data_IF_647987379028
#
_entry.id   IF_647987379028
#
_cell.length_a   1.000
_cell.length_b   1.000
_cell.length_c   1.000
_cell.angle_alpha   90.00
_cell.angle_beta   90.00
_cell.angle_gamma   90.00
#
_symmetry.space_group_name_H-M   'P 1'
#
loop_
_entity.id
_entity.type
_entity.pdbx_description
1 polymer ?
#
# COMPACT_ATOMS: atom_id res chain seq x y z
N UNK A 1 21.57 -75.23 30.83
CA UNK A 1 22.05 -74.68 30.08
C UNK A 1 21.83 -72.89 29.48
N UNK A 2 22.42 -72.03 29.59
CA UNK A 2 21.60 -70.80 29.53
C UNK A 2 21.44 -69.88 28.37
N UNK A 3 20.41 -69.88 27.63
CA UNK A 3 20.45 -68.86 26.53
C UNK A 3 19.66 -67.58 26.79
N UNK A 4 20.20 -65.85 26.20
CA UNK A 4 19.99 -65.18 26.75
C UNK A 4 18.74 -64.53 26.57
N UNK A 5 18.79 -63.12 27.49
CA UNK A 5 16.85 -62.69 26.87
C UNK A 5 16.93 -61.91 25.64
N UNK A 6 15.83 -61.91 24.84
CA UNK A 6 15.71 -61.38 23.38
C UNK A 6 15.46 -59.98 24.08
N UNK A 7 16.48 -59.24 23.52
CA UNK A 7 16.34 -57.52 24.00
C UNK A 7 15.24 -56.73 23.11
N UNK A 8 14.64 -56.23 22.95
CA UNK A 8 13.54 -55.47 22.58
C UNK A 8 14.31 -54.57 21.27
N UNK A 9 13.23 -54.28 20.18
CA UNK A 9 13.47 -53.01 19.12
C UNK A 9 13.04 -53.56 17.52
N UNK A 10 11.77 -54.08 17.09
CA UNK A 10 11.54 -53.90 15.75
C UNK A 10 11.32 -52.34 15.57
N UNK A 11 12.52 -51.48 14.91
CA UNK A 11 12.64 -50.17 14.54
C UNK A 11 11.84 -50.66 12.99
N UNK A 12 10.49 -50.08 12.65
CA UNK A 12 10.49 -49.85 11.73
C UNK A 12 11.31 -49.04 10.44
N UNK A 13 12.23 -49.43 9.65
CA UNK A 13 12.82 -49.21 8.74
C UNK A 13 11.94 -48.42 7.40
N UNK A 14 12.40 -48.04 7.22
CA UNK A 14 11.65 -47.45 5.28
C UNK A 14 12.45 -47.06 4.93
N UNK A 15 12.65 -47.78 3.93
CA UNK A 15 14.01 -47.81 2.58
C UNK A 15 12.85 -47.08 1.37
N UNK A 16 13.81 -46.36 0.81
CA UNK A 16 13.63 -45.48 -0.40
C UNK A 16 14.40 -46.45 -1.33
N UNK A 17 14.03 -46.69 -2.62
CA UNK A 17 14.60 -48.02 -3.38
C UNK A 17 14.35 -47.21 -4.77
N UNK A 18 15.33 -46.52 -5.41
CA UNK A 18 15.61 -46.36 -6.46
C UNK A 18 16.11 -47.65 -7.64
N UNK A 19 14.97 -47.45 -8.61
CA UNK A 19 14.81 -48.85 -9.51
C UNK A 19 16.20 -49.44 -10.02
N UNK A 20 16.24 -50.57 -9.91
CA UNK A 20 17.41 -51.08 -10.84
C UNK A 20 18.56 -51.19 -10.90
N UNK A 21 19.19 -52.34 -9.83
CA UNK A 21 20.58 -52.63 -10.29
C UNK A 21 20.95 -53.19 -8.52
N UNK A 22 21.29 -54.60 -8.48
CA UNK A 22 22.09 -55.63 -8.00
C UNK A 22 22.46 -55.19 -6.11
N UNK A 23 21.96 -55.75 -5.46
CA UNK A 23 22.15 -55.55 -4.19
C UNK A 23 23.48 -56.01 -3.78
N UNK A 24 24.22 -54.66 -3.04
CA UNK A 24 25.60 -54.88 -2.99
C UNK A 24 25.80 -55.78 -1.45
N UNK A 25 26.42 -56.77 -1.01
CA UNK A 25 26.92 -57.57 0.12
C UNK A 25 27.67 -56.94 0.88
N UNK A 26 27.24 -57.02 2.32
CA UNK A 26 27.81 -57.15 3.18
C UNK A 26 29.40 -56.92 3.32
N UNK A 27 29.92 -55.97 2.78
CA UNK A 27 31.70 -55.69 3.13
C UNK A 27 31.80 -54.60 3.91
N UNK A 28 32.97 -54.59 4.48
CA UNK A 28 33.60 -53.50 5.52
C UNK A 28 34.06 -52.55 4.66
N UNK A 29 33.65 -51.11 5.21
CA UNK A 29 34.14 -50.04 4.74
C UNK A 29 35.44 -49.71 3.81
N UNK A 30 35.35 -49.16 2.62
CA UNK A 30 36.28 -48.96 2.10
C UNK A 30 36.98 -47.86 2.03
N UNK A 31 38.26 -47.83 2.57
CA UNK A 31 39.59 -47.16 2.82
C UNK A 31 39.24 -45.70 2.44
N UNK A 32 37.88 -45.31 1.81
CA UNK A 32 37.59 -43.92 1.10
C UNK A 32 36.44 -43.13 1.51
N UNK A 33 35.77 -43.65 2.98
CA UNK A 33 34.61 -43.39 3.16
C UNK A 33 35.27 -42.26 4.95
N UNK A 34 34.57 -41.39 5.20
CA UNK A 34 35.15 -40.17 6.25
C UNK A 34 33.71 -40.48 7.04
N UNK A 35 33.45 -40.72 8.52
CA UNK A 35 32.63 -40.20 9.30
C UNK A 35 32.37 -39.26 9.48
N UNK A 36 31.22 -38.94 9.40
CA UNK A 36 30.89 -37.02 9.19
C UNK A 36 30.34 -36.34 10.84
N UNK A 37 30.51 -37.35 11.64
CA UNK A 37 30.27 -36.98 12.86
C UNK A 37 30.88 -36.36 14.10
N UNK A 38 31.67 -35.26 13.04
CA UNK A 38 32.36 -34.05 13.68
C UNK A 38 32.14 -32.86 13.01
N UNK A 39 31.85 -32.98 11.96
CA UNK A 39 31.39 -31.76 10.37
C UNK A 39 30.56 -31.61 10.46
N UNK A 40 30.26 -29.98 10.35
CA UNK A 40 28.96 -29.19 10.12
C UNK A 40 28.61 -29.52 8.49
N UNK A 41 27.26 -29.99 8.39
CA UNK A 41 27.10 -30.40 6.70
C UNK A 41 27.07 -29.49 6.15
N UNK A 42 27.15 -28.26 6.75
CA UNK A 42 27.13 -27.07 5.81
C UNK A 42 28.24 -26.51 5.02
N UNK A 43 29.67 -26.68 6.39
CA UNK A 43 30.73 -26.78 6.17
C UNK A 43 31.26 -27.39 4.40
N UNK A 44 30.79 -28.73 4.27
CA UNK A 44 30.78 -29.89 3.95
C UNK A 44 30.01 -29.46 2.09
N UNK A 45 28.99 -28.97 2.60
CA UNK A 45 28.21 -27.93 1.07
C UNK A 45 28.86 -27.19 0.63
N UNK A 46 29.63 -26.49 1.12
CA UNK A 46 30.32 -25.16 1.21
C UNK A 46 31.32 -25.39 0.41
N UNK A 47 32.64 -26.75 1.17
CA UNK A 47 33.53 -27.18 0.18
C UNK A 47 33.15 -27.64 -0.88
N UNK A 48 32.27 -28.42 -0.86
CA UNK A 48 31.79 -29.23 -2.68
C UNK A 48 31.68 -28.00 -3.59
N UNK A 49 31.01 -26.39 -3.11
CA UNK A 49 30.70 -26.06 -3.80
C UNK A 49 31.80 -25.01 -4.16
N UNK A 50 32.65 -24.58 -4.00
CA UNK A 50 33.76 -24.34 -3.65
C UNK A 50 34.79 -24.85 -5.05
N UNK A 51 34.85 -26.34 -4.79
CA UNK A 51 35.24 -27.07 -5.83
C UNK A 51 34.86 -27.60 -6.93
N UNK A 52 33.65 -26.82 -6.85
CA UNK A 52 32.51 -27.66 -8.06
C UNK A 52 32.54 -29.07 -8.09
N UNK A 53 32.46 -29.62 -6.61
CA UNK A 53 31.96 -30.99 -6.47
C UNK A 53 30.26 -31.54 -6.39
N UNK A 54 30.24 -32.82 -6.42
CA UNK A 54 29.06 -33.12 -6.02
C UNK A 54 29.09 -33.85 -5.26
N UNK A 55 28.80 -33.48 -3.76
CA UNK A 55 29.23 -33.66 -2.34
C UNK A 55 27.97 -35.64 -2.17
N UNK A 56 28.90 -36.59 -1.83
CA UNK A 56 27.57 -37.54 -1.83
C UNK A 56 27.86 -38.16 -0.80
N UNK A 57 26.87 -38.44 -0.30
CA UNK A 57 26.64 -38.91 1.63
C UNK A 57 25.55 -40.09 0.91
N UNK A 58 25.91 -40.75 2.51
CA UNK A 58 25.44 -41.97 2.45
C UNK A 58 24.76 -41.69 4.14
N UNK A 59 23.60 -42.30 4.83
CA UNK A 59 23.16 -42.82 6.04
C UNK A 59 23.14 -43.69 6.29
N UNK A 60 23.98 -44.41 6.51
CA UNK A 60 23.90 -45.72 7.25
C UNK A 60 24.07 -46.44 8.93
N UNK A 61 23.20 -47.20 9.54
CA UNK A 61 23.57 -47.44 10.58
C UNK A 61 23.54 -46.25 11.92
N UNK A 62 22.80 -45.21 12.00
CA UNK A 62 23.01 -43.87 13.00
C UNK A 62 23.80 -43.36 12.12
N UNK A 63 24.33 -43.27 11.44
CA UNK A 63 25.66 -41.98 10.72
C UNK A 63 25.65 -41.60 9.61
N UNK A 64 25.85 -40.38 9.07
CA UNK A 64 26.39 -39.98 8.26
C UNK A 64 27.63 -40.36 7.91
N UNK A 65 28.09 -40.93 6.34
CA UNK A 65 29.32 -41.18 5.48
C UNK A 65 29.50 -40.18 4.64
N UNK A 66 30.40 -39.79 4.34
CA UNK A 66 31.01 -38.55 3.17
C UNK A 66 31.60 -39.61 2.53
N UNK A 67 31.01 -40.20 1.16
CA UNK A 67 31.91 -40.62 -0.20
C UNK A 67 32.79 -40.45 -1.01
N UNK A 68 33.39 -40.48 -2.03
CA UNK A 68 34.21 -39.80 -2.78
C UNK A 68 33.22 -38.93 -3.78
N UNK A 69 33.58 -37.83 -3.14
CA UNK A 69 33.00 -36.71 -3.90
C UNK A 69 33.32 -36.59 -5.57
N UNK A 70 32.51 -36.71 -6.47
CA UNK A 70 32.17 -36.35 -8.16
C UNK A 70 32.75 -35.28 -8.58
N UNK A 71 33.18 -34.83 -9.68
CA UNK A 71 33.31 -33.67 -10.21
C UNK A 71 32.03 -33.03 -10.95
N UNK A 72 31.72 -32.17 -10.76
CA UNK A 72 30.14 -31.53 -11.53
C UNK A 72 30.06 -31.90 -12.77
N UNK A 73 29.73 -32.62 -12.96
CA UNK A 73 29.35 -33.32 -14.36
C UNK A 73 27.89 -32.46 -15.10
N UNK A 74 26.88 -32.01 -14.47
CA UNK A 74 25.61 -31.39 -14.64
C UNK A 74 25.85 -30.01 -14.54
N UNK A 75 25.89 -29.20 -15.98
CA UNK A 75 25.37 -27.77 -16.04
C UNK A 75 24.33 -27.72 -15.18
N UNK A 76 24.49 -26.91 -14.18
CA UNK A 76 23.83 -26.79 -13.23
C UNK A 76 22.86 -25.46 -13.60
N UNK A 77 21.60 -25.62 -14.56
CA UNK A 77 20.30 -25.35 -15.13
C UNK A 77 19.66 -24.71 -13.60
N UNK A 78 20.04 -23.47 -13.58
CA UNK A 78 19.08 -22.33 -12.34
C UNK A 78 17.90 -22.35 -13.33
N UNK A 79 17.02 -23.07 -12.17
CA UNK A 79 15.73 -23.34 -12.84
C UNK A 79 15.10 -22.17 -11.95
N UNK A 80 14.15 -21.93 -12.26
CA UNK A 80 13.37 -20.08 -12.21
C UNK A 80 12.08 -21.21 -10.76
N UNK A 81 12.08 -20.50 -9.91
CA UNK A 81 10.67 -21.38 -8.84
C UNK A 81 10.06 -20.10 -8.92
N UNK A 82 8.87 -20.74 -8.73
CA UNK A 82 7.49 -19.50 -8.79
C UNK A 82 7.43 -19.91 -7.81
N UNK A 83 6.05 -19.27 -7.28
CA UNK A 83 5.78 -18.96 -5.97
C UNK A 83 3.91 -19.67 -5.76
N UNK A 84 2.95 -19.70 -4.85
CA UNK A 84 2.04 -20.17 -5.36
C UNK A 84 1.25 -18.28 -5.54
N UNK A 85 1.64 -17.78 -4.45
CA UNK A 85 1.23 -16.04 -4.93
C UNK A 85 1.22 -16.15 -6.44
N UNK A 86 2.12 -15.82 -7.01
CA UNK A 86 2.31 -15.41 -8.31
C UNK A 86 1.72 -16.54 -9.65
N UNK A 87 1.48 -17.53 -9.27
CA UNK A 87 0.65 -18.46 -9.81
C UNK A 87 -0.96 -17.78 -9.32
N UNK A 88 -1.45 -17.87 -8.09
CA UNK A 88 -2.66 -17.45 -8.28
C UNK A 88 -2.79 -16.15 -8.67
N UNK A 89 -2.04 -15.84 -8.83
CA UNK A 89 -2.21 -14.06 -8.60
C UNK A 89 -2.22 -13.70 -10.67
N UNK A 90 -1.25 -14.40 -11.31
CA UNK A 90 -0.84 -13.85 -12.74
C UNK A 90 -0.76 -15.51 -13.97
N UNK A 91 -1.35 -16.58 -13.22
CA UNK A 91 -1.39 -17.55 -14.28
C UNK A 91 -3.55 -17.29 -15.16
N UNK A 92 -3.03 -17.40 -16.09
CA UNK A 92 -4.00 -17.34 -17.29
C UNK A 92 -4.53 -18.37 -17.39
N UNK A 93 -4.11 -19.69 -16.77
CA UNK A 93 -4.78 -21.03 -16.70
C UNK A 93 -5.18 -21.87 -15.00
N UNK A 94 -6.70 -21.77 -14.89
CA UNK A 94 -6.50 -22.21 -13.72
C UNK A 94 -6.03 -23.50 -13.48
N UNK A 95 -5.06 -24.06 -12.26
CA UNK A 95 -5.24 -25.06 -11.66
C UNK A 95 -6.34 -26.60 -12.03
N UNK A 96 -5.94 -27.56 -12.43
CA UNK A 96 -6.86 -28.76 -12.49
C UNK A 96 -7.29 -29.43 -11.15
N UNK A 97 -8.47 -29.55 -11.10
CA UNK A 97 -9.23 -30.01 -9.84
C UNK A 97 -8.20 -31.49 -9.47
N UNK A 98 -7.85 -32.28 -10.23
CA UNK A 98 -6.66 -33.26 -9.51
C UNK A 98 -5.61 -32.31 -8.93
N UNK A 99 -5.19 -31.60 -9.71
CA UNK A 99 -3.58 -30.55 -9.47
C UNK A 99 -3.86 -29.88 -7.75
N UNK A 100 -5.20 -29.26 -7.84
CA UNK A 100 -5.68 -28.57 -6.85
C UNK A 100 -5.81 -29.82 -5.37
N UNK A 101 -6.24 -30.59 -5.72
CA UNK A 101 -6.28 -31.93 -4.68
C UNK A 101 -5.00 -32.36 -3.99
N UNK A 102 -3.99 -32.54 -4.98
CA UNK A 102 -2.99 -33.00 -4.65
C UNK A 102 -2.33 -32.20 -4.06
N UNK A 103 -2.20 -30.74 -4.96
CA UNK A 103 -1.45 -29.86 -3.35
C UNK A 103 -2.18 -29.46 -1.96
N UNK A 104 -3.32 -29.63 -2.04
CA UNK A 104 -4.59 -29.31 -0.86
C UNK A 104 -3.65 -30.48 0.52
N UNK A 105 -3.97 -32.02 -0.12
CA UNK A 105 -3.47 -32.95 0.39
C UNK A 105 -1.53 -32.72 1.16
N UNK A 106 -1.36 -32.61 -0.11
CA UNK A 106 0.21 -32.45 0.22
C UNK A 106 0.24 -31.42 1.66
N UNK A 107 -0.21 -30.11 1.06
CA UNK A 107 0.13 -28.88 2.61
C UNK A 107 -0.67 -29.19 3.66
N UNK A 108 -1.76 -29.86 3.96
CA UNK A 108 -2.32 -30.61 4.59
C UNK A 108 -1.07 -31.31 5.90
N UNK A 109 -0.61 -32.58 5.24
CA UNK A 109 0.20 -33.32 5.71
C UNK A 109 1.62 -32.57 6.19
N UNK A 110 2.48 -31.88 5.43
CA UNK A 110 3.39 -31.16 5.45
C UNK A 110 3.49 -30.08 6.61
N UNK A 111 1.52 -29.62 6.75
CA UNK A 111 1.49 -28.76 7.90
C UNK A 111 1.36 -29.41 9.33
N UNK A 112 0.60 -30.39 9.12
CA UNK A 112 0.40 -31.68 10.16
C UNK A 112 1.55 -31.84 11.02
N UNK A 113 3.01 -32.61 9.89
CA UNK A 113 4.44 -32.62 10.25
C UNK A 113 5.34 -31.60 11.12
N UNK A 114 5.04 -30.30 10.12
CA UNK A 114 5.94 -29.27 10.40
C UNK A 114 5.49 -28.46 11.84
N UNK A 115 4.24 -28.75 12.33
CA UNK A 115 3.66 -28.23 13.09
C UNK A 115 4.33 -27.85 14.54
N UNK A 116 5.41 -28.44 14.51
CA UNK A 116 5.92 -29.04 15.99
C UNK A 116 7.19 -28.57 15.66
N UNK A 117 8.00 -27.98 14.40
CA UNK A 117 9.04 -27.47 14.29
C UNK A 117 9.12 -26.19 13.53
N UNK A 118 10.13 -25.48 13.58
CA UNK A 118 10.35 -23.84 13.15
C UNK A 118 10.28 -23.90 11.19
N UNK A 119 9.62 -24.80 10.98
CA UNK A 119 9.37 -25.26 9.94
C UNK A 119 7.90 -24.42 9.31
N UNK A 120 6.96 -24.20 10.21
CA UNK A 120 5.91 -23.11 10.05
C UNK A 120 6.10 -21.76 11.00
N UNK A 121 6.43 -21.03 10.67
CA UNK A 121 6.80 -19.55 10.89
C UNK A 121 5.37 -18.77 11.31
N UNK A 122 5.03 -18.25 12.01
CA UNK A 122 3.65 -17.64 12.54
C UNK A 122 3.11 -16.56 10.87
N UNK A 123 3.50 -16.32 9.72
CA UNK A 123 3.08 -16.18 9.00
C UNK A 123 3.64 -16.90 7.38
N UNK A 124 3.55 -18.74 7.83
CA UNK A 124 3.86 -19.17 6.92
C UNK A 124 2.09 -19.24 5.79
N UNK A 125 2.84 -19.23 4.44
CA UNK A 125 1.28 -18.64 3.55
C UNK A 125 2.00 -18.99 2.01
N UNK A 126 1.19 -18.64 1.26
CA UNK A 126 0.84 -18.50 -0.20
C UNK A 126 2.80 -18.03 -0.85
N UNK A 127 3.03 -17.48 -0.11
CA UNK A 127 4.26 -16.79 -0.49
C UNK A 127 5.98 -18.19 -0.08
N UNK A 128 5.38 -18.75 1.01
CA UNK A 128 6.14 -19.60 1.42
C UNK A 128 6.43 -21.27 0.42
N UNK A 129 5.20 -21.32 -0.06
CA UNK A 129 5.08 -22.62 -1.49
C UNK A 129 5.35 -21.93 -2.48
N UNK A 130 6.45 -22.45 -3.31
CA UNK A 130 7.05 -22.59 -4.49
C UNK A 130 7.03 -23.32 -5.03
N UNK A 131 7.16 -23.37 -6.18
CA UNK A 131 7.49 -24.68 -7.84
C UNK A 131 8.48 -24.12 -8.45
N UNK A 132 8.98 -25.88 -9.05
CA UNK A 132 10.05 -25.36 -9.78
C UNK A 132 9.10 -25.76 -11.53
N UNK A 133 9.32 -24.63 -12.56
CA UNK A 133 9.11 -25.28 -14.21
C UNK A 133 9.98 -26.37 -14.44
N UNK A 134 9.28 -27.49 -15.14
CA UNK A 134 10.54 -28.56 -16.03
C UNK A 134 10.61 -27.95 -16.93
N UNK A 135 11.82 -28.29 -17.55
CA UNK A 135 12.30 -27.69 -18.83
C UNK A 135 11.69 -28.34 -20.15
N UNK A 136 10.60 -28.78 -19.97
CA UNK A 136 9.99 -29.33 -20.76
C UNK A 136 8.09 -29.24 -20.61
N UNK A 137 7.77 -28.48 -19.82
CA UNK A 137 6.56 -28.56 -19.52
C UNK A 137 6.74 -26.77 -19.05
N UNK A 138 6.00 -26.19 -19.23
CA UNK A 138 5.65 -24.39 -19.03
C UNK A 138 4.65 -24.36 -18.15
N UNK A 139 4.31 -25.34 -17.48
CA UNK A 139 3.37 -25.32 -16.26
C UNK A 139 4.45 -26.16 -15.29
N UNK A 140 4.25 -25.69 -13.84
CA UNK A 140 5.29 -25.62 -13.32
C UNK A 140 4.40 -26.93 -12.38
N UNK A 141 5.22 -27.59 -12.10
CA UNK A 141 5.08 -29.66 -11.19
C UNK A 141 3.86 -29.17 -9.65
N UNK A 142 3.02 -28.89 -9.75
CA UNK A 142 2.17 -29.02 -8.45
C UNK A 142 1.96 -30.09 -7.65
N UNK A 143 2.53 -31.58 -8.31
CA UNK A 143 3.08 -32.36 -7.54
C UNK A 143 3.85 -32.49 -6.61
N UNK A 144 4.92 -31.57 -6.43
CA UNK A 144 6.35 -31.10 -5.65
C UNK A 144 6.44 -29.77 -5.46
N UNK A 145 5.46 -29.40 -4.38
CA UNK A 145 5.41 -28.35 -4.01
C UNK A 145 6.92 -28.16 -2.80
N UNK A 146 7.80 -26.92 -2.62
CA UNK A 146 8.56 -26.95 -1.83
C UNK A 146 8.33 -25.30 -0.92
N UNK A 147 9.01 -25.77 0.32
CA UNK A 147 8.84 -25.02 1.83
C UNK A 147 9.98 -24.15 1.53
N UNK A 148 9.59 -22.61 1.15
CA UNK A 148 10.45 -21.84 1.63
C UNK A 148 10.91 -21.09 2.88
N UNK A 149 11.47 -21.22 3.56
CA UNK A 149 11.22 -20.88 5.14
C UNK A 149 13.11 -20.48 5.28
N UNK A 150 13.10 -19.07 5.82
CA UNK A 150 14.21 -17.96 6.19
C UNK A 150 14.44 -18.75 7.61
N UNK A 151 15.15 -19.30 8.56
CA UNK A 151 15.72 -19.24 9.34
C UNK A 151 16.60 -18.29 10.44
N UNK A 152 16.85 -17.48 9.98
CA UNK A 152 17.78 -16.04 10.01
C UNK A 152 16.24 -15.28 9.91
N UNK A 153 16.40 -15.03 11.39
CA UNK A 153 16.16 -13.60 12.17
C UNK A 153 15.02 -14.63 12.69
N UNK A 154 15.20 -14.36 14.37
CA UNK A 154 14.08 -14.54 15.66
C UNK A 154 14.43 -12.88 16.35
N UNK A 155 14.82 -12.26 15.64
CA UNK A 155 13.97 -10.75 16.12
C UNK A 155 13.20 -10.37 16.08
N UNK A 156 12.12 -10.69 17.72
CA UNK A 156 11.17 -9.50 17.90
C UNK A 156 10.98 -8.37 16.82
N UNK A 157 11.00 -8.14 15.61
CA UNK A 157 10.51 -7.26 14.77
C UNK A 157 9.60 -6.78 14.75
N UNK A 158 8.75 -6.08 15.17
CA UNK A 158 7.17 -5.40 15.07
C UNK A 158 7.13 -5.03 13.49
N UNK A 159 7.02 -6.06 12.55
CA UNK A 159 6.43 -5.78 11.15
C UNK A 159 5.41 -6.04 10.88
N UNK A 160 4.66 -4.89 11.07
CA UNK A 160 2.79 -4.85 10.52
C UNK A 160 1.87 -5.34 11.40
N UNK A 161 1.11 -4.28 12.38
CA UNK A 161 -0.21 -4.58 12.80
C UNK A 161 -0.97 -4.66 11.82
N UNK A 162 -1.35 -4.94 10.88
CA UNK A 162 -2.44 -5.22 10.06
C UNK A 162 -2.81 -6.94 9.92
N UNK A 163 -2.22 -7.50 10.52
CA UNK A 163 -2.42 -9.18 11.02
C UNK A 163 -4.53 -9.34 11.94
N UNK A 164 -5.09 -8.93 10.92
CA UNK A 164 -6.65 -9.07 11.60
C UNK A 164 -7.18 -10.55 11.90
N UNK A 165 -6.01 -11.69 12.13
CA UNK A 165 -6.26 -12.72 12.22
C UNK A 165 -5.14 -13.21 13.31
N UNK A 166 -4.72 -12.26 14.23
CA UNK A 166 -3.28 -12.35 14.70
C UNK A 166 -4.22 -13.24 16.18
N UNK A 167 -5.45 -13.28 16.62
CA UNK A 167 -6.22 -13.78 17.38
C UNK A 167 -7.32 -15.40 17.43
N UNK A 168 -6.17 -15.82 17.01
CA UNK A 168 -6.26 -17.23 16.33
C UNK A 168 -6.08 -18.42 17.29
N UNK A 169 -6.49 -18.80 17.75
CA UNK A 169 -5.84 -20.07 18.77
C UNK A 169 -4.84 -21.17 18.34
N UNK A 170 -5.10 -21.13 17.13
CA UNK A 170 -4.11 -21.87 16.15
C UNK A 170 -3.47 -21.57 14.96
N UNK A 171 -2.31 -20.21 14.79
CA UNK A 171 -2.66 -19.40 13.68
C UNK A 171 -2.32 -20.60 12.44
N UNK A 172 -1.45 -21.70 12.35
CA UNK A 172 -0.84 -22.45 11.78
C UNK A 172 -2.35 -22.99 10.75
N UNK A 173 -3.27 -23.51 11.83
CA UNK A 173 -4.24 -24.45 11.13
C UNK A 173 -5.03 -22.65 10.40
N UNK A 174 -5.14 -21.44 10.66
CA UNK A 174 -5.79 -21.15 9.65
C UNK A 174 -5.28 -20.72 8.54
N UNK A 175 -3.93 -20.34 8.40
CA UNK A 175 -3.25 -20.39 7.32
C UNK A 175 -3.29 -21.35 6.10
N UNK A 176 -3.13 -22.70 7.66
CA UNK A 176 -3.43 -23.91 5.84
C UNK A 176 -5.05 -23.85 5.29
N UNK A 177 -6.09 -23.00 6.35
CA UNK A 177 -7.51 -23.17 5.65
C UNK A 177 -7.65 -22.22 4.99
N UNK A 178 -6.67 -20.85 5.24
CA UNK A 178 -6.78 -20.00 3.65
C UNK A 178 -6.08 -20.68 1.94
N UNK A 179 -5.09 -21.27 3.05
CA UNK A 179 -4.52 -21.36 1.81
C UNK A 179 -5.31 -22.99 1.04
N UNK A 180 -5.88 -23.74 1.60
CA UNK A 180 -6.78 -24.64 0.93
C UNK A 180 -8.21 -23.63 -0.20
N UNK A 181 -8.57 -22.92 0.45
CA UNK A 181 -9.52 -21.95 -0.02
C UNK A 181 -8.71 -21.34 -1.04
N UNK A 182 -7.78 -21.00 -1.24
CA UNK A 182 -7.03 -19.93 -2.27
C UNK A 182 -6.58 -21.12 -3.46
N UNK A 183 -6.58 -22.35 -3.03
CA UNK A 183 -6.15 -23.39 -4.01
C UNK A 183 -7.83 -23.69 -4.71
N UNK A 184 -8.50 -23.87 -3.68
CA UNK A 184 -9.76 -23.82 -4.16
C UNK A 184 -10.68 -22.90 -5.45
N UNK A 185 -10.51 -21.94 -4.99
CA UNK A 185 -10.70 -20.54 -5.78
C UNK A 185 -10.03 -20.18 -6.64
N UNK A 186 -9.00 -20.78 -6.73
CA UNK A 186 -7.65 -20.37 -7.61
C UNK A 186 -7.10 -18.74 -8.17
N UNK A 187 -7.72 -18.52 -6.71
CA UNK A 187 -7.07 -16.91 -7.11
C UNK A 187 -6.96 -16.62 -5.14
N UNK A 188 -5.78 -15.71 -4.87
CA UNK A 188 -5.81 -14.92 -3.43
C UNK A 188 -7.15 -14.58 -2.87
N UNK A 189 -7.24 -15.26 -1.06
CA UNK A 189 -7.66 -14.66 -0.76
C UNK A 189 -8.25 -13.49 -0.78
N UNK A 190 -7.61 -12.34 -1.02
CA UNK A 190 -7.68 -10.86 -1.00
C UNK A 190 -8.72 -10.59 -2.01
N UNK A 191 -8.50 -11.59 -3.06
CA UNK A 191 -9.59 -10.90 -4.56
C UNK A 191 -10.74 -11.27 -4.12
N UNK A 192 -11.31 -11.37 -3.06
CA UNK A 192 -12.71 -11.53 -2.58
C UNK A 192 -12.84 -10.40 -1.53
N UNK A 193 -12.32 -10.10 -1.03
CA UNK A 193 -12.13 -8.99 -0.06
C UNK A 193 -13.26 -7.58 -1.05
N UNK A 194 -14.75 -7.90 -0.06
CA UNK A 194 -15.50 -6.73 -0.78
C UNK A 194 -14.99 -5.80 0.06
N UNK A 195 -15.43 -4.56 -0.64
CA UNK A 195 -15.11 -3.05 -0.61
C UNK A 195 -15.45 -2.72 1.63
N UNK A 196 -16.63 -3.36 2.22
CA UNK A 196 -16.50 -3.62 3.11
C UNK A 196 -15.59 -4.02 3.97
N UNK A 197 -15.29 -5.30 3.67
CA UNK A 197 -14.12 -5.48 4.54
C UNK A 197 -13.01 -5.24 4.72
N UNK A 198 -12.95 -4.14 4.03
CA UNK A 198 -11.52 -3.34 4.05
C UNK A 198 -11.48 -1.94 4.90
N UNK A 199 -13.00 -1.66 5.39
CA UNK A 199 -13.31 -0.97 5.87
C UNK A 199 -12.78 -1.33 7.80
N UNK A 200 -11.90 -0.53 8.71
CA UNK A 200 -11.45 -0.35 10.00
C UNK A 200 -13.22 -0.75 10.44
N UNK A 201 -13.55 -1.97 11.03
CA UNK A 201 -14.75 -1.96 12.06
C UNK A 201 -15.06 -0.87 12.97
N UNK A 202 -14.31 -0.20 13.55
CA UNK A 202 -14.15 0.73 14.20
C UNK A 202 -15.21 2.22 13.68
N UNK A 203 -14.88 2.19 12.40
CA UNK A 203 -15.51 3.21 12.31
C UNK A 203 -17.03 3.20 11.90
N UNK A 204 -17.76 1.93 11.64
CA UNK A 204 -18.82 1.65 11.90
C UNK A 204 -19.55 2.12 13.28
N UNK A 205 -18.83 2.09 14.02
CA UNK A 205 -19.71 2.88 15.75
C UNK A 205 -18.96 3.83 15.88
N UNK A 206 -17.78 4.34 15.38
CA UNK A 206 -16.79 5.64 15.79
C UNK A 206 -16.65 6.22 14.53
N UNK A 207 -16.74 7.48 14.34
CA UNK A 207 -16.60 8.14 12.98
C UNK A 207 -15.37 8.71 13.42
N UNK A 208 -14.00 8.23 12.09
CA UNK A 208 -13.01 8.78 12.10
C UNK A 208 -12.83 10.31 12.94
N UNK A 209 -11.66 10.81 13.13
CA UNK A 209 -10.97 12.01 13.38
C UNK A 209 -10.06 12.10 14.10
N UNK A 210 -9.32 13.69 13.91
CA UNK A 210 -8.39 14.04 14.53
C UNK A 210 -8.58 15.44 15.14
N UNK A 211 -7.80 15.67 16.18
CA UNK A 211 -7.54 16.84 17.21
C UNK A 211 -6.88 17.82 16.27
N UNK A 212 -7.44 18.82 15.98
CA UNK A 212 -6.18 20.24 15.66
C UNK A 212 -5.69 21.24 17.23
N UNK A 213 -5.49 20.18 17.65
CA UNK A 213 -5.21 20.64 18.84
C UNK A 213 -4.66 20.14 20.62
N UNK A 214 -4.53 19.92 21.49
CA UNK A 214 -3.97 19.24 22.50
C UNK A 214 -5.36 18.63 22.94
N UNK A 215 -5.46 16.95 22.99
CA UNK A 215 -6.37 16.67 23.57
C UNK A 215 -5.96 16.12 25.09
N UNK A 216 -7.58 15.89 25.54
CA UNK A 216 -7.69 15.69 26.91
C UNK A 216 -6.83 14.50 27.60
N UNK A 217 -6.59 14.81 28.68
CA UNK A 217 -5.71 13.69 29.51
C UNK A 217 -6.62 12.29 29.10
N UNK A 218 -5.99 11.07 28.56
CA UNK A 218 -6.94 9.88 28.23
C UNK A 218 -7.46 9.81 27.07
N UNK A 219 -7.84 11.07 26.12
CA UNK A 219 -8.30 11.00 24.86
C UNK A 219 -7.35 11.15 24.29
N UNK A 220 -7.51 9.89 22.94
CA UNK A 220 -6.56 10.01 21.79
C UNK A 220 -6.80 11.38 20.98
N UNK A 221 -5.84 12.01 20.35
CA UNK A 221 -5.60 12.35 19.39
C UNK A 221 -6.40 12.63 18.04
N UNK A 222 -6.24 11.19 17.28
CA UNK A 222 -7.19 10.83 16.21
C UNK A 222 -7.38 9.28 16.63
N UNK A 223 -8.24 8.96 16.08
CA UNK A 223 -8.60 7.23 15.98
C UNK A 223 -8.49 6.98 14.04
N UNK A 224 -7.71 7.76 13.85
CA UNK A 224 -7.96 7.21 12.57
C UNK A 224 -6.64 6.66 12.42
N UNK A 225 -6.61 5.67 11.35
CA UNK A 225 -5.34 4.45 11.15
C UNK A 225 -4.54 4.79 9.35
N UNK A 226 -3.12 5.49 9.71
CA UNK A 226 -2.30 5.69 8.34
C UNK A 226 -1.73 4.36 7.80
N UNK A 227 -1.83 3.96 6.66
CA UNK A 227 -1.46 2.83 6.02
C UNK A 227 -0.55 3.71 4.93
N UNK A 228 1.20 3.34 4.68
CA UNK A 228 1.66 4.11 4.18
C UNK A 228 1.73 3.18 2.68
N UNK A 229 1.43 3.89 1.70
CA UNK A 229 2.13 2.68 0.37
C UNK A 229 2.97 3.89 -0.47
N UNK A 230 3.55 2.44 -1.58
CA UNK A 230 4.04 3.31 -2.27
C UNK A 230 3.11 3.15 -3.98
N UNK A 231 3.06 4.50 -4.45
CA UNK A 231 2.25 4.86 -5.44
C UNK A 231 2.94 5.37 -6.93
N UNK A 232 2.45 4.80 -7.74
CA UNK A 232 2.91 5.57 -9.36
C UNK A 232 2.04 6.84 -9.50
N UNK A 233 3.09 7.85 -9.22
CA UNK A 233 2.82 9.32 -10.01
C UNK A 233 2.99 9.87 -11.28
N UNK A 234 2.07 9.66 -12.33
CA UNK A 234 2.50 10.12 -13.66
C UNK A 234 3.08 11.76 -13.43
N UNK A 235 3.44 12.20 -14.81
CA UNK A 235 3.88 13.66 -14.65
C UNK A 235 2.78 13.70 -15.99
N UNK A 236 1.68 14.51 -15.67
CA UNK A 236 1.09 15.59 -16.68
C UNK A 236 1.85 16.10 -17.93
N UNK A 237 2.62 16.47 -18.13
CA UNK A 237 4.09 16.82 -19.05
C UNK A 237 4.79 15.99 -19.60
N UNK A 238 4.77 14.62 -19.51
CA UNK A 238 4.96 13.47 -20.38
C UNK A 238 3.81 12.84 -20.73
N UNK A 239 2.85 13.14 -20.45
CA UNK A 239 1.75 12.36 -20.59
C UNK A 239 0.63 13.23 -21.11
N UNK A 240 -0.39 13.76 -20.28
CA UNK A 240 -1.19 14.81 -20.96
C UNK A 240 -2.07 15.21 -19.94
N UNK A 241 -2.66 16.62 -20.30
CA UNK A 241 -3.30 17.74 -19.20
C UNK A 241 -4.59 16.88 -18.85
N UNK A 242 -5.49 17.24 -17.83
CA UNK A 242 -6.56 15.86 -16.85
C UNK A 242 -7.54 17.22 -17.63
N UNK A 243 -8.85 16.88 -17.58
CA UNK A 243 -10.05 17.54 -18.18
C UNK A 243 -10.99 17.50 -16.76
N UNK A 244 -11.29 18.81 -16.46
CA UNK A 244 -12.10 18.93 -15.25
C UNK A 244 -13.46 18.91 -15.39
N UNK A 245 -14.07 18.37 -16.72
CA UNK A 245 -15.47 17.69 -16.33
C UNK A 245 -15.38 15.99 -16.32
N UNK A 246 -14.11 16.14 -16.96
CA UNK A 246 -14.56 14.30 -17.15
C UNK A 246 -13.53 13.62 -15.63
N UNK A 247 -12.14 14.23 -15.62
CA UNK A 247 -11.14 13.94 -15.01
C UNK A 247 -11.06 14.64 -13.09
N UNK A 248 -12.11 15.86 -13.50
CA UNK A 248 -12.39 16.47 -12.17
C UNK A 248 -11.14 17.51 -11.88
N UNK A 249 -10.10 17.89 -12.41
CA UNK A 249 -8.77 18.20 -12.48
C UNK A 249 -8.41 19.00 -13.85
N UNK A 250 -8.11 20.66 -13.83
CA UNK A 250 -7.43 20.88 -14.94
C UNK A 250 -6.14 21.64 -14.58
N UNK A 251 -5.01 21.99 -15.25
CA UNK A 251 -3.54 22.62 -15.30
C UNK A 251 -3.97 23.68 -15.98
N UNK A 252 -4.30 25.18 -15.38
CA UNK A 252 -4.49 26.45 -16.09
C UNK A 252 -3.62 27.24 -16.01
N UNK A 253 -2.66 28.37 -16.90
CA UNK A 253 -2.74 29.57 -17.11
C UNK A 253 -3.21 30.92 -15.98
N UNK A 254 -2.17 31.01 -15.52
CA UNK A 254 -2.84 32.26 -13.82
C UNK A 254 -1.83 33.38 -13.59
N UNK A 255 -1.76 34.11 -14.14
CA UNK A 255 -1.00 35.31 -13.68
C UNK A 255 -1.02 36.15 -12.83
N UNK A 256 -0.72 35.69 -11.20
CA UNK A 256 -1.30 36.99 -10.08
C UNK A 256 -1.17 38.42 -10.38
N UNK A 257 -1.85 38.94 -9.57
CA UNK A 257 -2.01 40.59 -9.82
C UNK A 257 -0.77 40.69 -9.01
N UNK A 258 -0.89 40.19 -7.64
CA UNK A 258 0.00 40.31 -6.71
C UNK A 258 1.63 39.64 -6.44
N UNK A 259 2.49 40.54 -6.14
CA UNK A 259 3.79 39.99 -6.27
C UNK A 259 4.44 38.84 -5.22
N UNK A 260 5.35 38.37 -4.84
CA UNK A 260 5.88 37.42 -4.02
C UNK A 260 5.56 38.00 -2.90
N UNK A 261 6.16 38.96 -2.46
CA UNK A 261 6.30 39.26 -1.24
C UNK A 261 4.95 40.18 -0.64
N UNK A 262 4.21 39.92 -1.37
CA UNK A 262 2.82 40.68 -0.87
C UNK A 262 1.67 39.13 -0.39
N UNK A 263 2.49 38.13 -1.00
CA UNK A 263 1.69 37.15 -0.27
C UNK A 263 1.98 36.86 1.41
N UNK A 264 2.58 37.71 2.23
CA UNK A 264 2.78 37.80 3.16
C UNK A 264 1.80 38.97 3.97
N UNK A 265 1.06 39.34 2.99
CA UNK A 265 0.10 40.61 3.25
C UNK A 265 -1.27 39.81 3.44
N UNK A 266 -2.01 39.51 4.38
CA UNK A 266 -3.22 38.83 4.17
C UNK A 266 -4.47 39.94 4.05
N UNK A 267 -4.15 41.17 4.07
CA UNK A 267 -5.24 41.65 3.60
C UNK A 267 -5.59 41.92 2.05
N UNK A 268 -3.75 42.19 1.31
CA UNK A 268 -3.96 42.11 -0.29
C UNK A 268 -4.35 41.02 -0.39
N UNK A 269 -4.38 39.95 0.14
CA UNK A 269 -4.41 38.53 -0.21
C UNK A 269 -6.09 38.58 -0.12
N UNK A 270 -6.72 39.09 1.07
CA UNK A 270 -8.26 38.92 0.82
C UNK A 270 -9.37 40.08 -0.22
N UNK A 271 -8.17 40.97 -0.38
CA UNK A 271 -9.26 42.45 -1.24
C UNK A 271 -8.80 41.99 -2.49
N UNK A 272 -7.61 41.65 -3.16
CA UNK A 272 -7.08 41.48 -4.30
C UNK A 272 -6.71 40.36 -4.59
N UNK A 273 -6.03 39.25 -4.20
CA UNK A 273 -5.84 37.82 -4.69
C UNK A 273 -7.23 36.69 -4.79
N UNK A 274 -7.70 36.93 -3.49
CA UNK A 274 -9.15 36.00 -3.65
C UNK A 274 -9.88 36.55 -4.74
N UNK A 275 -9.75 38.15 -4.95
CA UNK A 275 -11.29 38.48 -5.38
C UNK A 275 -10.24 38.17 -7.24
N UNK A 276 -9.46 38.09 -7.50
CA UNK A 276 -8.66 37.56 -8.96
C UNK A 276 -9.29 35.61 -9.22
N UNK A 277 -9.39 35.52 -8.00
CA UNK A 277 -9.45 33.80 -8.38
C UNK A 277 -10.73 33.93 -7.98
N UNK A 278 -11.86 34.16 -7.63
CA UNK A 278 -12.82 34.18 -7.84
C UNK A 278 -13.51 34.43 -9.18
N UNK A 279 -13.16 35.89 -9.45
CA UNK A 279 -13.87 36.05 -10.91
C UNK A 279 -12.83 35.21 -12.03
N UNK A 280 -11.73 34.82 -12.20
CA UNK A 280 -11.11 33.60 -12.68
C UNK A 280 -11.80 32.33 -12.28
N UNK A 281 -12.06 31.79 -11.31
CA UNK A 281 -13.22 30.69 -11.28
C UNK A 281 -14.87 30.38 -11.87
N UNK A 282 -15.04 31.89 -11.55
CA UNK A 282 -17.04 32.10 -12.21
C UNK A 282 -16.47 32.20 -13.62
N UNK A 283 -15.43 32.92 -14.42
CA UNK A 283 -15.52 32.24 -15.94
C UNK A 283 -14.87 30.85 -16.00
N UNK A 284 -14.09 30.53 -15.76
CA UNK A 284 -13.67 29.09 -16.43
C UNK A 284 -14.73 27.94 -15.91
N UNK A 285 -15.74 28.09 -15.00
CA UNK A 285 -16.86 27.06 -14.62
C UNK A 285 -17.90 27.43 -15.06
N UNK A 286 -17.95 28.50 -15.86
CA UNK A 286 -19.25 29.38 -16.71
C UNK A 286 -20.39 29.59 -14.96
N UNK A 287 -19.93 29.76 -13.90
CA UNK A 287 -20.86 29.72 -12.71
C UNK A 287 -21.80 31.32 -12.74
N UNK A 288 -22.87 31.21 -12.10
CA UNK A 288 -22.97 32.73 -11.62
C UNK A 288 -22.77 33.54 -10.49
N UNK A 289 -22.07 32.81 -9.79
CA UNK A 289 -21.50 32.95 -8.40
C UNK A 289 -20.44 32.22 -7.69
N UNK A 290 -19.46 32.82 -7.44
CA UNK A 290 -18.12 31.88 -6.79
C UNK A 290 -18.08 32.28 -5.35
N UNK A 291 -17.72 32.02 -4.01
CA UNK A 291 -17.78 32.40 -2.77
C UNK A 291 -16.35 31.75 -2.29
N UNK A 292 -15.77 32.41 -2.15
CA UNK A 292 -14.45 31.73 -1.45
C UNK A 292 -14.79 31.97 0.31
N UNK A 293 -14.37 31.23 1.02
CA UNK A 293 -15.14 30.86 1.87
C UNK A 293 -13.36 30.88 3.24
N UNK A 294 -12.53 30.71 3.01
CA UNK A 294 -10.64 30.19 3.45
C UNK A 294 -10.64 31.37 4.65
N UNK A 295 -11.17 32.70 4.70
CA UNK A 295 -11.46 33.95 5.83
C UNK A 295 -12.19 33.95 6.67
N UNK A 296 -12.99 32.46 6.64
CA UNK A 296 -14.09 32.13 7.44
C UNK A 296 -14.00 31.12 8.53
N UNK A 297 -12.61 30.52 7.87
CA UNK A 297 -12.04 29.44 8.59
C UNK A 297 -10.56 29.60 9.23
N UNK A 298 -10.41 31.21 9.38
CA UNK A 298 -9.40 31.64 10.52
C UNK A 298 -7.76 31.99 10.26
N UNK A 299 -7.45 31.60 8.88
CA UNK A 299 -6.01 32.33 8.35
C UNK A 299 -6.76 32.02 7.18
N UNK A 300 -5.73 32.29 6.04
CA UNK A 300 -5.38 32.37 4.80
C UNK A 300 -4.67 31.00 4.51
N UNK A 301 -4.78 29.81 3.39
CA UNK A 301 -4.29 28.79 3.36
C UNK A 301 -3.19 29.26 2.20
N UNK A 302 -1.64 30.12 3.05
CA UNK A 302 -0.32 30.24 2.56
C UNK A 302 0.13 29.13 3.24
N UNK A 303 1.00 28.66 2.25
CA UNK A 303 1.63 27.15 2.83
C UNK A 303 3.21 27.53 2.51
N UNK A 304 3.91 27.49 3.50
CA UNK A 304 5.52 27.62 3.44
C UNK A 304 6.16 26.27 4.15
N UNK A 305 6.42 25.73 3.46
CA UNK A 305 7.70 24.28 3.93
C UNK A 305 8.56 24.68 4.87
N UNK A 306 8.35 24.00 5.60
CA UNK A 306 9.57 23.72 6.83
C UNK A 306 10.66 23.17 6.48
N UNK A 307 11.81 23.22 6.70
CA UNK A 307 12.88 22.38 6.69
C UNK A 307 12.95 20.98 6.86
N UNK A 308 12.11 20.49 8.27
CA UNK A 308 12.12 19.29 8.76
C UNK A 308 10.72 18.52 8.65
N UNK A 309 9.71 19.35 7.72
CA UNK A 309 8.87 18.53 7.14
C UNK A 309 9.05 17.38 6.63
N UNK A 310 8.69 16.00 6.64
CA UNK A 310 7.49 16.15 7.35
C UNK A 310 7.15 15.49 9.08
N UNK A 311 8.72 15.91 9.37
CA UNK A 311 8.87 15.66 11.06
C UNK A 311 8.31 17.24 11.82
N UNK A 312 7.32 16.58 12.44
CA UNK A 312 6.75 17.76 13.49
C UNK A 312 8.09 17.97 14.57
N UNK A 313 7.93 19.58 14.41
CA UNK A 313 8.84 20.37 15.41
C UNK A 313 8.33 20.34 16.53
N UNK A 314 6.89 19.85 16.93
CA UNK A 314 6.10 20.11 18.03
C UNK A 314 6.01 21.82 18.84
N UNK A 315 6.07 22.62 17.78
CA UNK A 315 5.52 23.41 18.17
C UNK A 315 4.75 24.36 16.81
N UNK A 316 3.82 25.45 17.12
CA UNK A 316 3.00 25.89 15.81
C UNK A 316 4.15 25.96 14.73
N UNK A 317 3.64 26.39 13.29
CA UNK A 317 4.25 26.76 12.37
C UNK A 317 3.68 27.97 12.27
N UNK A 318 4.45 29.17 11.75
CA UNK A 318 4.04 30.38 11.26
C UNK A 318 3.18 30.23 9.92
N UNK A 319 3.50 29.28 9.01
CA UNK A 319 2.37 29.10 8.00
C UNK A 319 2.21 27.49 8.13
N UNK A 320 0.96 27.20 7.37
CA UNK A 320 0.71 25.83 7.46
C UNK A 320 1.87 24.80 6.39
N UNK A 321 1.55 23.28 6.52
CA UNK A 321 2.73 23.01 6.34
C UNK A 321 1.94 22.48 5.19
N UNK A 322 2.66 21.52 3.93
CA UNK A 322 2.03 20.31 3.16
C UNK A 322 1.34 19.30 4.00
N UNK A 323 0.18 18.39 3.36
CA UNK A 323 -0.28 17.81 3.87
C UNK A 323 0.27 16.31 3.02
N UNK A 324 0.40 15.34 4.22
CA UNK A 324 1.09 14.37 3.63
C UNK A 324 0.51 13.26 3.31
N UNK A 325 -1.32 13.58 3.96
CA UNK A 325 -2.26 12.39 4.06
C UNK A 325 -2.73 12.44 2.49
N UNK A 326 -3.42 11.44 2.47
CA UNK A 326 -4.30 11.42 1.48
C UNK A 326 -5.72 12.02 1.97
N UNK A 327 -5.95 12.61 0.76
CA UNK A 327 -7.51 13.36 1.59
C UNK A 327 -8.34 14.22 0.39
N UNK A 328 -9.79 14.34 0.66
CA UNK A 328 -10.44 15.21 -0.08
C UNK A 328 -10.95 16.28 1.22
N UNK A 329 -11.12 17.66 0.73
CA UNK A 329 -11.13 18.51 2.08
C UNK A 329 -12.65 18.72 2.33
N UNK A 330 -13.43 17.92 1.42
CA UNK A 330 -15.04 18.34 2.38
C UNK A 330 -15.72 17.43 1.20
N UNK A 331 -17.33 16.96 2.29
CA UNK A 331 -18.12 15.97 1.96
C UNK A 331 -18.83 16.93 1.50
N UNK A 332 -19.62 16.72 0.48
CA UNK A 332 -20.93 17.00 -0.35
C UNK A 332 -21.74 18.10 0.97
N UNK A 333 -22.38 17.43 2.21
CA UNK A 333 -23.46 17.26 2.75
C UNK A 333 -22.37 18.99 3.80
N UNK A 334 -21.50 18.76 3.92
CA UNK A 334 -20.47 19.87 4.63
C UNK A 334 -20.27 21.46 4.03
N UNK A 335 -20.31 20.94 2.18
CA UNK A 335 -20.06 21.95 1.43
C UNK A 335 -21.78 22.87 1.56
N UNK A 336 -22.45 22.19 1.59
CA UNK A 336 -24.44 22.86 1.79
C UNK A 336 -24.25 23.14 2.84
N UNK A 337 -24.08 22.66 3.73
CA UNK A 337 -24.10 23.53 4.97
C UNK A 337 -23.39 25.30 5.12
N UNK A 338 -21.83 24.84 4.57
CA UNK A 338 -20.99 26.18 4.79
C UNK A 338 -22.02 27.01 3.43
N UNK A 339 -22.29 26.84 2.41
CA UNK A 339 -23.21 27.53 1.16
C UNK A 339 -24.37 27.89 2.26
N UNK A 340 -25.51 27.27 3.24
CA UNK A 340 -26.22 28.00 3.84
C UNK A 340 -25.86 28.94 5.03
N UNK A 341 -25.00 28.57 6.04
CA UNK A 341 -24.38 29.34 7.29
C UNK A 341 -23.61 30.88 6.29
N UNK A 342 -22.92 30.86 5.12
CA UNK A 342 -22.99 31.84 4.41
C UNK A 342 -23.80 32.77 3.81
N UNK A 343 -25.10 32.05 3.52
CA UNK A 343 -25.91 32.76 2.85
C UNK A 343 -27.39 32.15 3.80
N UNK A 344 -27.67 32.79 4.98
CA UNK A 344 -29.06 32.15 5.86
C UNK A 344 -30.17 32.66 5.31
N UNK A 345 -30.19 34.04 3.96
CA UNK A 345 -31.42 34.36 3.65
C UNK A 345 -31.91 33.47 2.59
N UNK A 346 -30.83 32.80 1.67
CA UNK A 346 -30.96 32.39 0.21
C UNK A 346 -30.44 30.74 0.03
N UNK A 347 -30.68 30.09 1.36
CA UNK A 347 -30.58 28.29 1.72
C UNK A 347 -30.93 27.72 0.96
N UNK A 348 -32.69 28.11 0.88
CA UNK A 348 -33.38 26.86 -0.03
C UNK A 348 -33.62 27.59 -1.18
N UNK A 349 -32.74 28.67 -2.10
CA UNK A 349 -33.12 29.06 -3.15
C UNK A 349 -31.41 28.55 -3.59
N UNK A 350 -30.60 28.53 -3.24
CA UNK A 350 -29.10 28.06 -3.90
C UNK A 350 -29.02 26.55 -3.40
N UNK A 351 -30.21 25.47 -2.93
CA UNK A 351 -30.53 23.99 -2.42
C UNK A 351 -31.01 23.78 -3.65
N UNK A 352 -32.18 24.70 -4.61
CA UNK A 352 -32.29 24.42 -5.88
C UNK A 352 -31.82 23.89 -7.11
N UNK A 353 -30.74 24.45 -6.77
CA UNK A 353 -29.38 24.68 -7.74
C UNK A 353 -28.37 23.67 -7.75
N UNK A 354 -27.13 23.75 -8.74
CA UNK A 354 -26.31 22.68 -8.69
C UNK A 354 -25.31 23.52 -7.82
N UNK A 355 -24.47 23.20 -7.10
CA UNK A 355 -23.73 23.62 -5.95
C UNK A 355 -22.40 22.68 -6.20
N UNK A 356 -20.94 23.32 -6.65
CA UNK A 356 -19.84 22.95 -5.97
C UNK A 356 -18.62 23.66 -5.38
N UNK A 357 -17.48 22.87 -5.04
CA UNK A 357 -17.18 23.38 -3.70
C UNK A 357 -15.42 22.59 -4.90
N UNK A 358 -14.86 23.78 -5.34
CA UNK A 358 -13.25 23.65 -6.09
C UNK A 358 -12.32 24.02 -5.29
N UNK A 359 -11.01 23.31 -5.68
CA UNK A 359 -9.51 24.26 -4.96
C UNK A 359 -9.10 24.48 -6.04
N UNK A 360 -8.75 25.60 -6.15
CA UNK A 360 -7.71 26.62 -6.52
C UNK A 360 -5.82 26.54 -5.98
N UNK A 361 -4.85 26.11 -6.54
CA UNK A 361 -3.86 25.42 -6.00
C UNK A 361 -3.05 26.35 -6.90
N UNK A 362 -1.92 26.91 -6.67
CA UNK A 362 -0.85 27.59 -7.11
C UNK A 362 0.49 27.52 -6.30
N UNK A 363 1.70 27.84 -7.11
CA UNK A 363 3.19 27.83 -6.49
C UNK A 363 2.92 29.22 -6.03
N UNK A 364 3.27 29.42 -4.85
CA UNK A 364 3.37 31.26 -5.16
C UNK A 364 5.05 31.59 -5.55
N UNK A 365 6.06 30.57 -5.35
CA UNK A 365 7.41 31.00 -6.02
C UNK A 365 7.58 29.39 -6.62
N UNK A 366 8.16 29.61 -8.04
CA UNK A 366 8.37 28.15 -8.51
C UNK A 366 9.74 28.23 -9.51
N UNK A 367 10.15 27.18 -10.13
CA UNK A 367 9.55 25.98 -10.36
C UNK A 367 9.65 25.04 -8.94
N UNK A 368 8.31 24.26 -8.72
CA UNK A 368 8.50 23.76 -8.03
C UNK A 368 9.21 22.69 -8.32
N UNK A 369 9.84 22.31 -7.03
CA UNK A 369 10.57 21.04 -7.16
C UNK A 369 11.24 20.16 -6.19
N UNK A 370 10.21 20.87 -5.07
CA UNK A 370 10.25 20.01 -3.54
C UNK A 370 8.65 19.81 -3.49
N UNK A 371 8.60 18.93 -2.80
CA UNK A 371 6.52 18.02 -2.22
C UNK A 371 5.85 18.46 -3.39
N UNK A 372 5.91 18.83 -4.60
CA UNK A 372 4.76 18.56 -5.89
C UNK A 372 3.05 18.25 -4.90
N UNK A 373 2.09 18.85 -5.60
CA UNK A 373 0.92 18.57 -5.62
C UNK A 373 0.39 17.63 -6.34
N UNK A 374 0.38 16.01 -5.57
CA UNK A 374 -0.45 14.97 -6.54
C UNK A 374 -2.08 14.90 -6.10
N UNK A 375 -2.45 14.59 -7.25
CA UNK A 375 -3.88 14.71 -7.67
C UNK A 375 -4.47 12.85 -8.06
N UNK A 376 -5.61 12.88 -7.44
CA UNK A 376 -5.86 11.02 -8.42
C UNK A 376 -6.95 11.59 -9.19
N UNK A 377 -6.85 10.86 -10.09
CA UNK A 377 -7.52 11.20 -11.43
C UNK A 377 -9.58 11.01 -10.79
N UNK A 378 -10.13 11.58 -11.12
CA UNK A 378 -11.34 10.89 -10.24
C UNK A 378 -12.59 10.02 -10.66
N UNK A 379 -11.98 9.86 -12.18
CA UNK A 379 -12.46 8.61 -13.66
C UNK A 379 -11.83 6.88 -12.56
N UNK A 380 -11.20 7.14 -11.68
CA UNK A 380 -10.26 5.99 -11.22
C UNK A 380 -10.93 5.84 -9.67
N UNK A 381 -11.82 6.63 -9.28
CA UNK A 381 -12.06 6.90 -7.33
C UNK A 381 -13.46 5.99 -8.03
N UNK A 382 -14.00 5.26 -6.42
CA UNK A 382 -14.97 4.86 -6.56
C UNK A 382 -15.46 5.54 -5.38
N UNK A 383 -16.32 6.56 -5.11
CA UNK A 383 -16.62 7.21 -3.85
C UNK A 383 -17.31 6.42 -3.10
N UNK A 384 -18.34 5.27 -3.01
CA UNK A 384 -18.69 4.81 -2.35
C UNK A 384 -18.11 3.75 -1.31
N UNK A 385 -16.55 3.86 -1.88
CA UNK A 385 -15.80 2.45 -1.65
C UNK A 385 -14.46 2.94 -0.74
N UNK A 386 -13.90 4.10 -1.89
CA UNK A 386 -12.72 4.96 -1.40
C UNK A 386 -12.56 5.83 -0.08
N UNK A 387 -13.85 6.39 -0.06
CA UNK A 387 -13.80 7.57 0.73
C UNK A 387 -14.37 7.00 2.30
N UNK A 388 -13.85 7.50 2.97
CA UNK A 388 -14.08 7.89 4.61
C UNK A 388 -14.74 8.86 5.22
N UNK A 389 -15.40 9.55 6.05
CA UNK A 389 -16.06 10.73 6.51
C UNK A 389 -15.34 11.23 7.48
N UNK A 390 -14.44 12.33 7.69
CA UNK A 390 -13.62 12.26 8.92
C UNK A 390 -13.66 13.52 9.54
N UNK A 391 -13.72 13.67 10.44
CA UNK A 391 -13.66 15.41 11.31
C UNK A 391 -12.46 15.91 11.92
N UNK A 392 -12.48 16.68 11.09
CA UNK A 392 -10.78 17.80 11.96
C UNK A 392 -11.72 18.33 12.45
N UNK A 393 -11.60 18.60 13.23
CA UNK A 393 -11.65 19.04 14.91
C UNK A 393 -11.01 20.01 15.58
N UNK A 394 -11.23 21.37 15.33
CA UNK A 394 -10.36 22.68 15.80
C UNK A 394 -11.15 23.37 17.44
N UNK A 395 -10.44 24.17 17.88
CA UNK A 395 -11.15 24.34 19.13
C UNK A 395 -12.58 25.22 19.05
N UNK A 396 -12.64 25.35 18.05
CA UNK A 396 -14.04 26.54 18.12
C UNK A 396 -14.69 26.15 16.60
N UNK A 397 -14.46 25.14 15.97
CA UNK A 397 -15.26 24.50 14.99
C UNK A 397 -15.32 23.20 14.41
N UNK A 398 -15.79 22.41 13.66
CA UNK A 398 -15.65 21.10 13.17
C UNK A 398 -15.61 21.00 11.59
N UNK A 399 -14.56 20.84 10.32
CA UNK A 399 -14.49 20.55 9.36
C UNK A 399 -14.69 19.42 9.12
N UNK A 400 -15.36 18.87 8.52
CA UNK A 400 -15.59 17.11 7.45
C UNK A 400 -15.32 17.11 6.74
N UNK A 401 -13.92 16.43 6.47
CA UNK A 401 -13.56 16.11 5.38
C UNK A 401 -13.48 14.52 4.64
N UNK A 402 -12.72 14.13 3.50
CA UNK A 402 -12.98 12.53 3.55
C UNK A 402 -11.30 12.05 3.32
N UNK A 403 -11.47 10.52 4.01
CA UNK A 403 -9.87 10.02 3.84
C UNK A 403 -10.24 8.92 3.39
N UNK A 404 -9.00 8.28 2.63
CA UNK A 404 -8.96 8.13 1.15
C UNK A 404 -8.53 6.76 1.11
N UNK A 405 -9.46 5.45 1.21
CA UNK A 405 -8.34 3.80 1.32
C UNK A 405 -7.95 4.00 -0.34
N UNK A 406 -6.92 3.01 -0.04
CA UNK A 406 -6.09 2.58 -1.00
C UNK A 406 -6.67 1.61 -1.53
N UNK A 407 -6.44 1.80 -3.38
CA UNK A 407 -7.15 0.87 -4.10
C UNK A 407 -6.05 0.86 -5.47
N UNK A 408 -5.76 -0.37 -5.99
CA UNK A 408 -4.89 -0.50 -7.14
C UNK A 408 -4.90 0.40 -8.43
N UNK A 409 -6.64 0.56 -8.38
CA UNK A 409 -6.96 1.34 -9.31
C UNK A 409 -7.02 2.73 -9.85
N UNK A 410 -6.20 3.52 -8.70
CA UNK A 410 -6.22 5.09 -8.59
C UNK A 410 -5.21 5.40 -9.36
N UNK A 411 -5.30 6.15 -10.33
CA UNK A 411 -4.42 6.64 -10.98
C UNK A 411 -4.10 8.08 -10.54
N UNK A 412 -2.96 8.10 -10.51
CA UNK A 412 -2.47 9.49 -9.56
C UNK A 412 -1.51 10.51 -11.26
N UNK A 413 -2.02 11.78 -10.65
CA UNK A 413 -1.12 12.85 -11.58
C UNK A 413 -0.28 13.78 -10.58
N UNK A 414 0.85 14.35 -11.36
CA UNK A 414 1.44 15.73 -10.87
C UNK A 414 1.94 16.78 -11.66
N UNK A 415 1.93 17.98 -11.65
CA UNK A 415 3.03 18.77 -12.86
C UNK A 415 4.63 18.42 -12.03
N UNK A 416 5.99 18.40 -13.14
CA UNK A 416 7.01 18.49 -13.04
C UNK A 416 6.89 20.30 -13.03
N UNK A 417 8.32 20.87 -11.86
CA UNK A 417 8.47 22.11 -12.32
C UNK A 417 7.55 23.20 -12.08
N UNK A 418 6.84 22.62 -11.42
CA UNK A 418 5.42 23.95 -11.65
C UNK A 418 5.51 25.22 -11.57
N UNK A 419 5.20 25.93 -12.75
CA UNK A 419 5.69 27.67 -12.41
C UNK A 419 4.75 28.39 -11.13
N UNK A 420 4.91 29.59 -11.16
CA UNK A 420 3.68 30.39 -9.92
C UNK A 420 2.95 30.92 -11.48
N UNK A 421 2.96 30.57 -12.40
CA UNK A 421 2.11 31.17 -13.52
C UNK A 421 1.19 30.08 -13.71
N UNK A 422 1.21 28.66 -13.42
CA UNK A 422 0.69 27.74 -13.76
C UNK A 422 -0.42 27.53 -12.36
N UNK A 423 -1.53 27.15 -12.26
CA UNK A 423 -2.60 26.56 -11.34
C UNK A 423 -3.57 25.71 -11.51
N UNK A 424 -3.64 24.79 -10.40
CA UNK A 424 -4.51 23.83 -10.73
C UNK A 424 -5.99 23.88 -10.08
N UNK A 425 -6.95 23.74 -10.52
CA UNK A 425 -8.36 23.14 -10.11
C UNK A 425 -8.64 22.27 -9.94
N UNK A 426 -9.44 21.85 -8.90
CA UNK A 426 -9.69 20.26 -8.94
C UNK A 426 -11.37 20.34 -7.98
N UNK A 427 -11.49 19.10 -8.27
CA UNK A 427 -13.08 19.07 -7.91
C UNK A 427 -13.32 18.61 -6.14
N UNK A 428 -13.69 19.53 -5.24
CA UNK A 428 -13.69 18.46 -3.91
C UNK A 428 -14.95 18.19 -3.58
N UNK A 429 -16.58 18.40 -4.28
CA UNK A 429 -17.81 18.33 -3.83
C UNK A 429 -18.32 18.69 -5.00
N UNK A 430 -19.41 17.82 -5.73
CA UNK A 430 -20.45 18.35 -6.55
C UNK A 430 -21.86 17.79 -6.15
N UNK A 431 -22.83 18.47 -6.24
CA UNK A 431 -24.33 18.18 -5.99
C UNK A 431 -25.06 17.53 -7.11
N UNK A 432 -24.18 18.04 -8.51
CA UNK A 432 -24.80 16.63 -9.51
C UNK A 432 -23.51 15.53 -9.72
N UNK A 433 -24.21 14.40 -9.64
CA UNK A 433 -22.87 13.30 -9.48
C UNK A 433 -22.72 12.88 -10.75
N UNK A 434 -21.58 13.58 -11.66
CA UNK A 434 -21.09 13.52 -12.90
C UNK A 434 -19.47 13.12 -12.95
N UNK A 435 -18.88 13.61 -11.48
CA UNK A 435 -17.61 13.21 -11.59
C UNK A 435 -17.09 13.01 -9.66
N UNK A 436 -16.50 11.84 -9.76
CA UNK A 436 -15.90 12.06 -7.97
C UNK A 436 -14.87 13.64 -7.96
N UNK A 437 -15.03 13.74 -6.22
CA UNK A 437 -13.87 14.49 -5.73
C UNK A 437 -12.80 13.84 -6.12
N UNK A 438 -12.09 14.92 -6.14
CA UNK A 438 -10.22 14.59 -6.43
C UNK A 438 -9.35 14.14 -4.75
N UNK A 439 -9.16 13.13 -4.70
CA UNK A 439 -8.17 12.94 -3.74
C UNK A 439 -6.73 13.21 -4.06
N UNK A 440 -5.89 14.18 -3.02
CA UNK A 440 -4.54 14.84 -3.04
C UNK A 440 -4.22 14.84 -1.71
N UNK A 441 -2.64 14.88 -2.13
CA UNK A 441 -1.47 14.77 -1.43
C UNK A 441 -0.01 15.27 -1.96
N UNK A 442 0.44 16.43 -0.64
CA UNK A 442 1.83 16.21 -1.38
C UNK A 442 2.69 15.28 -0.78
N UNK A 443 3.50 14.76 -2.11
CA UNK A 443 4.81 13.70 -2.18
C UNK A 443 6.08 14.30 -2.33
N UNK A 444 7.08 12.99 -1.18
CA UNK A 444 8.50 13.57 -1.69
C UNK A 444 8.79 12.83 -3.06
N UNK A 445 9.29 13.67 -3.85
CA UNK A 445 10.24 13.65 -4.92
C UNK A 445 11.19 12.38 -4.92
N UNK A 446 11.66 11.62 -5.68
CA UNK A 446 12.47 10.10 -5.83
C UNK A 446 13.77 10.97 -5.86
N UNK A 447 14.86 11.41 -4.83
CA UNK A 447 16.17 11.11 -5.35
C UNK A 447 16.34 12.92 -4.76
N UNK A 448 15.35 13.41 -4.65
CA UNK A 448 15.20 14.88 -3.36
C UNK A 448 15.42 14.91 -1.84
N UNK A 449 16.64 15.14 -2.01
CA UNK A 449 16.62 15.06 -0.17
C UNK A 449 16.53 16.52 0.35
N UNK A 450 16.29 16.51 1.95
CA UNK A 450 16.50 17.79 2.16
C UNK A 450 18.56 18.81 1.65
N UNK A 451 17.37 20.05 1.66
CA UNK A 451 18.19 20.87 1.63
C UNK A 451 18.77 20.87 0.12
N UNK A 452 18.73 19.55 -0.75
CA UNK A 452 19.24 19.77 -2.70
C UNK A 452 17.66 20.76 -3.17
N UNK A 453 17.19 21.28 -3.15
CA UNK A 453 15.90 22.38 -3.36
C UNK A 453 15.58 23.45 -2.50
N UNK A 454 15.18 24.43 -3.10
CA UNK A 454 14.45 25.43 -2.35
C UNK A 454 12.62 24.68 -1.09
N UNK A 455 12.24 24.90 -0.20
CA UNK A 455 11.02 24.68 0.23
C UNK A 455 10.29 25.03 -0.65
N UNK A 456 9.22 24.30 -1.13
CA UNK A 456 7.99 24.36 -1.58
C UNK A 456 7.28 25.71 -0.67
N UNK A 457 6.67 27.07 -1.65
CA UNK A 457 5.66 27.36 -0.74
C UNK A 457 4.70 27.62 -2.13
N UNK A 458 3.24 27.78 -1.60
CA UNK A 458 2.36 28.00 -2.67
C UNK A 458 0.95 28.47 -1.77
N UNK A 459 -0.20 28.24 -2.65
CA UNK A 459 -1.00 29.33 -1.60
C UNK A 459 -2.21 28.11 -2.19
N UNK A 460 -3.24 28.02 -1.79
CA UNK A 460 -4.45 27.07 -1.63
C UNK A 460 -6.10 27.78 -1.44
N UNK A 461 -6.90 27.78 -2.47
CA UNK A 461 -7.96 28.13 -1.99
C UNK A 461 -9.34 27.82 -2.16
N UNK A 462 -9.97 27.73 -1.40
CA UNK A 462 -11.51 26.54 -1.65
C UNK A 462 -12.84 27.83 -1.88
N UNK A 463 -13.17 27.35 -2.82
CA UNK A 463 -14.86 28.00 -3.34
C UNK A 463 -15.66 27.43 -3.35
N UNK A 464 -16.57 27.72 -3.13
CA UNK A 464 -18.56 27.56 -3.28
C UNK A 464 -18.68 27.95 -4.70
N UNK A 465 -19.18 27.05 -5.68
CA UNK A 465 -19.35 27.62 -6.63
C UNK A 465 -20.85 27.23 -7.09
N UNK A 466 -21.53 28.72 -7.36
CA UNK A 466 -23.48 28.61 -7.40
C UNK A 466 -23.55 28.52 -9.10
N UNK A 467 -24.36 27.67 -9.80
CA UNK A 467 -24.88 27.78 -10.51
C UNK A 467 -26.20 28.79 -11.13
N UNK A 468 -27.43 28.78 -9.56
CA UNK A 468 -28.15 29.55 -9.65
C UNK A 468 -28.16 29.67 -8.02
N UNK A 469 -29.87 30.73 -7.80
CA UNK A 469 -30.35 30.78 -6.50
C UNK A 469 -29.55 32.50 -6.33
N UNK A 470 -28.45 32.88 -6.27
CA UNK A 470 -28.01 34.28 -6.80
C UNK A 470 -28.84 35.19 -8.09
N UNK A 471 -29.65 36.20 -7.48
CA UNK A 471 -30.00 37.55 -8.65
C UNK A 471 -29.02 37.91 -9.12
N UNK A 472 -28.73 38.37 -10.31
CA UNK A 472 -28.18 38.98 -10.46
C UNK A 472 -27.97 40.79 -10.25
N UNK A 473 -26.88 41.04 -9.59
CA UNK A 473 -26.63 42.35 -8.76
C UNK A 473 -26.23 44.03 -10.16
#
# INVERSE_FOLDING_TARGET
MPMEPHDETTESTVRFTTDKGTLPTTSLPDASEEDLEAKSLCDLINRAHGHQAVLQVIYRGGKLWQTRSRRKSLLSQKREGVTLRSLLAESPKRMKTREQLILAVTLAHAALHCSEGPWLCQDWGKDQVSFFRSDLQEDPDYSHPYLNVSFDDREIGSSDNNNLFRHHDNPYILALGILLLEIRLGKPIESYHEDEDLRDPLYETEKPYSLRFEAPEGFPRANIKLDKRDIVVHDVRDTRLPDFEKEGAALVPFESVISYHEFDDEQVIQKVFLKQVSNFLKTFLKAQHVQIFEHTVGHNDVRKRHETFPISTGEPYRYNQPTSIVHVDTTLEWAYAMAQQLNPGRAESIAQHRLQCVNFWKPIIGPVRDWPLALCSAATINERTDFEPCDLVYPDYVVENRQVYYADRQEWFYVSEQKANEAWIFLQADSEYHTNPIAHTAFPLPGVGPGDVPPRESIEVRALVYYGGFAES
#
